data_IF_985425230298
#
_entry.id   IF_985425230298
#
_cell.length_a   1.000
_cell.length_b   1.000
_cell.length_c   1.000
_cell.angle_alpha   90.00
_cell.angle_beta   90.00
_cell.angle_gamma   90.00
#
_symmetry.space_group_name_H-M   'P 1'
#
loop_
_entity.id
_entity.type
_entity.pdbx_description
1 polymer ?
#
# COMPACT_ATOMS: atom_id res chain seq x y z
N UNK A 1 -28.46 -11.87 -21.98
CA UNK A 1 -27.32 -11.96 -22.44
C UNK A 1 -26.42 -12.55 -21.26
N UNK A 2 -25.43 -13.52 -21.44
CA UNK A 2 -24.58 -14.27 -20.47
C UNK A 2 -23.61 -13.30 -19.44
N UNK A 3 -23.87 -13.70 -18.18
CA UNK A 3 -22.79 -12.99 -17.58
C UNK A 3 -21.01 -13.14 -17.52
N UNK A 4 -21.34 -14.59 -18.09
CA UNK A 4 -19.83 -15.51 -18.99
C UNK A 4 -19.67 -14.51 -19.62
N UNK A 5 -19.70 -13.71 -20.67
CA UNK A 5 -19.72 -13.35 -21.64
C UNK A 5 -18.62 -11.80 -21.76
N UNK A 6 -18.95 -11.26 -20.00
CA UNK A 6 -18.32 -10.42 -19.79
C UNK A 6 -16.22 -10.54 -19.11
N UNK A 7 -16.53 -11.70 -18.92
CA UNK A 7 -15.05 -11.73 -17.94
C UNK A 7 -14.16 -12.69 -19.68
N UNK A 8 -14.78 -12.96 -21.01
CA UNK A 8 -13.92 -13.01 -21.60
C UNK A 8 -13.39 -11.98 -22.80
N UNK A 9 -13.92 -11.12 -22.29
CA UNK A 9 -13.13 -9.50 -23.33
C UNK A 9 -12.26 -9.23 -22.59
N UNK A 10 -11.38 -9.91 -21.18
CA UNK A 10 -10.29 -8.93 -21.01
C UNK A 10 -9.05 -9.51 -21.62
N UNK A 11 -8.70 -8.65 -22.73
CA UNK A 11 -7.92 -8.80 -23.99
C UNK A 11 -6.57 -9.35 -22.79
N UNK A 12 -5.38 -9.77 -23.55
CA UNK A 12 -3.99 -10.45 -22.76
C UNK A 12 -3.81 -8.41 -22.77
N UNK A 13 -3.97 -7.68 -23.61
CA UNK A 13 -3.31 -6.43 -23.56
C UNK A 13 -3.29 -5.77 -22.12
N UNK A 14 -4.88 -5.71 -21.38
CA UNK A 14 -5.54 -5.31 -20.63
C UNK A 14 -4.49 -5.91 -19.30
N UNK A 15 -4.54 -7.27 -19.43
CA UNK A 15 -3.88 -7.97 -18.05
C UNK A 15 -2.33 -7.36 -18.50
N UNK A 16 -1.65 -7.39 -19.06
CA UNK A 16 -0.14 -6.87 -19.07
C UNK A 16 0.05 -5.33 -18.44
N UNK A 17 -1.23 -4.17 -18.89
CA UNK A 17 -0.82 -2.71 -18.44
C UNK A 17 -1.31 -3.01 -17.29
N UNK A 18 -2.19 -4.20 -16.54
CA UNK A 18 -2.70 -3.88 -15.17
C UNK A 18 -1.48 -4.95 -14.47
N UNK A 19 -0.52 -5.51 -14.75
CA UNK A 19 0.61 -5.51 -14.17
C UNK A 19 1.64 -5.39 -13.89
N UNK A 20 2.12 -3.79 -15.64
CA UNK A 20 2.79 -2.87 -15.41
C UNK A 20 2.51 -2.00 -14.78
N UNK A 21 1.18 -1.33 -14.36
CA UNK A 21 0.60 -0.37 -13.91
C UNK A 21 1.40 -0.78 -12.20
N UNK A 22 0.81 -2.15 -11.94
CA UNK A 22 0.90 -2.31 -10.60
C UNK A 22 2.68 -2.74 -9.93
N UNK A 23 3.26 -2.73 -10.93
CA UNK A 23 4.87 -3.58 -10.71
C UNK A 23 4.83 -1.86 -10.68
N UNK A 24 4.85 -0.86 -11.16
CA UNK A 24 5.25 0.39 -11.49
C UNK A 24 4.76 1.47 -9.77
N UNK A 25 3.89 1.35 -9.38
CA UNK A 25 2.98 1.86 -8.63
C UNK A 25 3.42 1.50 -7.11
N UNK A 26 3.78 -0.13 -7.26
CA UNK A 26 4.43 -0.95 -6.17
C UNK A 26 5.75 -0.54 -5.93
N UNK A 27 6.50 0.22 -6.17
CA UNK A 27 7.48 0.99 -5.91
C UNK A 27 7.31 1.87 -5.12
N UNK A 28 8.00 2.03 -3.71
CA UNK A 28 7.99 3.08 -2.58
C UNK A 28 8.66 4.31 -3.10
N UNK A 29 7.70 5.21 -3.95
CA UNK A 29 8.42 6.71 -3.92
C UNK A 29 8.68 7.30 -2.98
N UNK A 30 9.33 9.04 -2.38
CA UNK A 30 9.53 9.84 -1.71
C UNK A 30 7.86 10.25 -0.63
N UNK A 31 7.30 10.60 -2.12
CA UNK A 31 5.44 10.89 -1.39
C UNK A 31 4.97 9.92 -0.19
N UNK A 32 5.44 8.27 -1.24
CA UNK A 32 4.96 7.30 -0.10
C UNK A 32 5.18 7.45 1.30
N UNK A 33 6.52 7.73 1.65
CA UNK A 33 6.91 7.55 2.47
C UNK A 33 6.45 8.68 3.61
N UNK A 34 6.07 9.98 2.93
CA UNK A 34 5.85 11.17 3.56
C UNK A 34 3.79 11.01 3.42
N UNK A 35 3.47 10.05 2.64
CA UNK A 35 1.99 9.94 3.55
C UNK A 35 1.88 9.15 4.52
N UNK A 36 2.60 8.12 4.09
CA UNK A 36 2.31 7.13 5.73
C UNK A 36 3.14 7.94 6.78
N UNK A 37 3.84 8.48 6.75
CA UNK A 37 4.52 9.38 8.12
C UNK A 37 3.20 10.18 8.57
N UNK A 38 2.27 11.31 8.01
CA UNK A 38 1.45 11.87 7.67
C UNK A 38 0.16 11.23 8.99
N UNK A 39 -0.23 9.95 7.96
CA UNK A 39 -1.32 9.04 8.54
C UNK A 39 -1.20 8.69 9.83
N UNK A 40 -0.06 8.17 10.26
CA UNK A 40 0.71 7.47 11.32
C UNK A 40 0.44 8.64 12.55
N UNK A 41 0.97 10.09 12.19
CA UNK A 41 0.29 10.48 12.86
C UNK A 41 -0.85 11.20 13.11
N UNK A 42 -1.31 11.47 11.98
CA UNK A 42 -2.80 11.53 12.29
C UNK A 42 -3.57 10.36 13.02
N UNK A 43 -3.26 8.84 12.75
CA UNK A 43 -3.88 8.05 13.46
C UNK A 43 -3.44 7.87 15.13
N UNK A 44 -2.27 8.95 15.59
CA UNK A 44 -2.04 8.75 16.88
C UNK A 44 -3.02 9.89 17.60
N UNK A 45 -2.80 11.08 16.87
CA UNK A 45 -3.77 11.97 17.35
C UNK A 45 -4.76 11.88 17.29
N UNK A 46 -5.49 11.17 16.72
CA UNK A 46 -6.99 10.63 16.37
C UNK A 46 -7.67 9.59 17.67
N UNK A 47 -6.19 8.51 17.92
CA UNK A 47 -6.40 8.24 19.15
C UNK A 47 -6.24 8.91 20.43
N UNK A 48 -5.27 9.63 20.47
CA UNK A 48 -5.32 10.94 21.61
C UNK A 48 -6.76 11.68 21.96
N UNK A 49 -6.83 12.10 20.85
CA UNK A 49 -8.34 13.20 21.08
C UNK A 49 -10.10 11.96 21.30
N UNK A 50 -9.53 10.31 20.88
CA UNK A 50 -11.01 10.14 21.29
C UNK A 50 -11.55 9.99 19.58
N UNK A 51 -11.06 10.06 18.55
CA UNK A 51 -12.31 10.82 17.25
C UNK A 51 -11.32 9.64 16.39
N UNK A 52 -12.94 8.80 16.54
CA UNK A 52 -13.07 7.55 15.85
C UNK A 52 -12.53 7.68 14.23
N UNK A 53 -13.26 9.15 13.86
CA UNK A 53 -13.02 9.71 12.22
C UNK A 53 -11.87 9.93 11.61
N UNK A 54 -11.12 10.71 12.81
CA UNK A 54 -9.77 11.10 12.38
C UNK A 54 -9.06 9.43 12.09
N UNK A 55 -8.99 8.59 12.96
CA UNK A 55 -7.97 7.27 12.84
C UNK A 55 -8.36 7.03 11.68
N UNK A 56 -10.40 6.35 10.95
CA UNK A 56 -10.54 6.18 9.91
C UNK A 56 -10.30 7.06 8.69
N UNK A 57 -9.98 8.19 8.68
CA UNK A 57 -9.36 9.11 7.74
C UNK A 57 -8.41 8.98 7.57
N UNK A 58 -7.21 8.67 8.38
CA UNK A 58 -5.57 8.29 8.27
C UNK A 58 -5.71 6.91 7.48
N UNK A 59 -6.48 5.86 7.60
CA UNK A 59 -6.03 4.86 6.83
C UNK A 59 -6.60 4.86 5.58
N UNK A 60 -7.61 6.17 5.09
CA UNK A 60 -7.98 6.52 3.68
C UNK A 60 -6.49 7.16 2.99
N UNK A 61 -5.88 7.84 3.79
CA UNK A 61 -4.39 8.49 3.19
C UNK A 61 -3.49 7.96 3.11
N UNK A 62 -3.38 6.66 4.00
CA UNK A 62 -2.42 5.66 3.70
C UNK A 62 -2.33 4.95 2.55
N UNK A 63 -1.43 4.98 1.72
CA UNK A 63 -1.09 4.09 0.04
C UNK A 63 -0.83 2.60 0.30
N UNK A 64 -0.95 1.92 1.30
CA UNK A 64 -0.09 0.75 1.50
C UNK A 64 -0.49 -0.39 0.40
N UNK A 65 -2.06 -0.41 -0.41
CA UNK A 65 -2.23 -1.19 -1.01
C UNK A 65 -1.31 -1.94 -1.94
N UNK A 66 -0.95 -0.54 -2.96
CA UNK A 66 -0.15 -0.93 -4.00
C UNK A 66 1.39 -2.19 -4.00
N UNK A 67 2.28 -1.88 -2.50
CA UNK A 67 3.32 -2.27 -1.81
C UNK A 67 2.60 -4.10 -1.86
N UNK A 68 1.67 -4.09 -1.32
CA UNK A 68 0.74 -5.29 -1.12
C UNK A 68 0.07 -6.35 -2.20
N UNK A 69 -0.28 -5.69 -3.35
CA UNK A 69 -0.50 -6.53 -4.48
C UNK A 69 0.96 -6.41 -4.91
N UNK A 70 1.64 -5.63 -5.33
CA UNK A 70 2.99 -6.26 -5.96
C UNK A 70 3.93 -7.26 -5.36
N UNK A 71 3.40 -7.20 -3.69
CA UNK A 71 4.24 -8.67 -2.98
C UNK A 71 3.25 -9.76 -3.63
N UNK A 72 2.06 -9.80 -4.02
CA UNK A 72 0.80 -10.84 -3.93
C UNK A 72 1.50 -11.11 -5.63
N UNK A 73 1.46 -9.91 -6.22
CA UNK A 73 1.74 -10.59 -7.40
C UNK A 73 3.10 -11.20 -8.27
N UNK A 74 4.72 -10.57 -7.38
CA UNK A 74 6.00 -11.16 -7.32
C UNK A 74 5.83 -12.87 -6.51
N UNK A 75 4.87 -12.77 -5.99
CA UNK A 75 4.26 -14.29 -5.28
C UNK A 75 3.83 -15.26 -6.47
N UNK A 76 2.60 -14.58 -7.14
CA UNK A 76 2.02 -15.17 -8.02
C UNK A 76 3.34 -15.65 -9.95
N UNK A 77 3.83 -14.74 -9.67
CA UNK A 77 4.64 -14.50 -11.13
C UNK A 77 5.87 -15.89 -10.72
N UNK A 78 5.82 -15.89 -9.18
CA UNK A 78 7.61 -16.86 -9.01
C UNK A 78 8.50 -15.66 -9.00
N UNK A 79 8.80 -14.47 -9.03
CA UNK A 79 9.60 -13.57 -9.11
C UNK A 79 10.35 -13.27 -8.13
N UNK A 80 11.41 -13.89 -7.29
CA UNK A 80 11.87 -13.56 -6.43
C UNK A 80 12.92 -12.14 -6.05
N UNK A 81 12.59 -11.34 -7.48
CA UNK A 81 13.29 -9.93 -7.18
C UNK A 81 12.14 -9.05 -6.77
N UNK A 82 11.24 -9.12 -7.37
CA UNK A 82 10.39 -8.10 -7.13
C UNK A 82 9.79 -8.84 -5.53
N UNK A 83 9.42 -9.99 -5.54
CA UNK A 83 9.09 -10.39 -3.61
C UNK A 83 9.79 -9.69 -3.00
N UNK A 84 10.90 -9.90 -2.79
CA UNK A 84 11.79 -9.42 -2.14
C UNK A 84 12.20 -7.78 -2.20
N UNK A 85 12.10 -6.61 -3.09
CA UNK A 85 11.67 -5.56 -3.28
C UNK A 85 10.03 -4.98 -2.54
N UNK A 86 9.60 -5.47 -2.82
CA UNK A 86 8.06 -5.01 -1.89
C UNK A 86 8.43 -5.95 -0.56
N UNK A 87 8.83 -6.85 0.14
CA UNK A 87 8.80 -7.23 1.46
C UNK A 87 9.90 -6.22 1.87
N UNK A 88 10.95 -5.73 1.06
CA UNK A 88 11.78 -4.79 2.00
C UNK A 88 11.11 -3.81 1.97
N UNK A 89 10.18 -3.17 0.81
CA UNK A 89 9.19 -1.85 1.15
C UNK A 89 8.51 -1.50 2.44
N UNK A 90 7.95 -2.92 2.55
CA UNK A 90 7.04 -3.49 3.46
C UNK A 90 7.58 -3.14 4.99
N UNK A 91 8.99 -3.75 4.99
CA UNK A 91 9.37 -3.08 6.51
C UNK A 91 10.32 -2.49 6.86
N UNK A 92 10.44 -1.70 5.65
CA UNK A 92 11.11 -0.34 5.55
C UNK A 92 9.51 0.53 6.25
N UNK A 93 8.54 0.78 5.53
CA UNK A 93 7.56 1.73 6.23
C UNK A 93 7.12 1.20 7.51
N UNK A 94 6.87 -0.39 7.64
CA UNK A 94 6.52 -0.70 9.12
C UNK A 94 7.43 0.11 10.10
N UNK A 95 8.73 -0.41 9.44
CA UNK A 95 9.85 0.20 10.83
C UNK A 95 9.54 2.07 11.23
N UNK A 96 9.49 2.77 9.52
CA UNK A 96 8.82 4.14 10.15
C UNK A 96 7.74 4.53 10.66
N UNK A 97 6.95 3.83 10.45
CA UNK A 97 6.08 3.85 11.56
C UNK A 97 5.61 3.86 12.55
N UNK A 98 6.39 2.62 13.41
CA UNK A 98 6.97 2.67 14.40
C UNK A 98 7.43 3.43 14.76
N UNK A 99 8.66 4.33 14.22
CA UNK A 99 9.33 5.44 14.68
C UNK A 99 8.23 6.42 15.19
N UNK A 100 7.47 6.66 14.02
CA UNK A 100 6.57 8.00 13.98
C UNK A 100 5.90 7.81 15.10
N UNK A 101 5.61 6.44 15.51
CA UNK A 101 4.13 6.37 16.01
C UNK A 101 5.02 6.56 17.60
N UNK A 102 6.42 6.00 18.09
CA UNK A 102 6.78 6.24 19.26
C UNK A 102 7.46 7.77 19.57
N UNK A 103 7.63 8.31 18.38
CA UNK A 103 7.64 9.99 18.49
C UNK A 103 6.49 10.71 18.48
N UNK A 104 5.54 10.34 17.97
CA UNK A 104 4.09 10.80 18.56
C UNK A 104 3.27 10.75 19.94
N UNK A 105 4.06 9.32 20.37
CA UNK A 105 3.35 9.38 21.84
C UNK A 105 4.53 10.32 23.14
N UNK A 106 5.36 10.55 22.06
CA UNK A 106 6.23 11.33 23.36
C UNK A 106 6.06 12.90 23.40
N UNK A 107 5.14 13.50 22.08
CA UNK A 107 4.21 14.55 22.28
C UNK A 107 2.94 14.44 23.35
#
# INVERSE_FOLDING_TARGET
MSLVSRFQTVGEEDKLRTVKTLVERATPDFDFFFMITLAVFMSSFGLLLGSETVVIGSMLIAPILYPMLGLSLGVSMANPALMRRSFVTILKVSGIAIVASAASALV
#
